data_IF_709816517992
#
_entry.id   IF_709816517992
#
_cell.length_a   1.000
_cell.length_b   1.000
_cell.length_c   1.000
_cell.angle_alpha   90.00
_cell.angle_beta   90.00
_cell.angle_gamma   90.00
#
_symmetry.space_group_name_H-M   'P 1'
#
loop_
_entity.id
_entity.type
_entity.pdbx_description
1 polymer ?
#
# COMPACT_ATOMS: atom_id res chain seq x y z
N UNK A 1 -13.49 25.14 0.87
CA UNK A 1 -13.91 23.66 0.70
C UNK A 1 -13.57 23.08 1.89
N UNK A 2 -15.16 22.35 2.80
CA UNK A 2 -14.74 21.88 4.09
C UNK A 2 -14.52 20.44 3.76
N UNK A 3 -13.11 20.11 4.26
CA UNK A 3 -12.74 18.93 4.06
C UNK A 3 -13.00 17.62 5.55
N UNK A 4 -13.82 18.28 6.13
CA UNK A 4 -14.41 17.26 7.43
C UNK A 4 -15.61 17.06 6.89
N UNK A 5 -16.05 16.41 5.79
CA UNK A 5 -16.97 15.43 6.06
C UNK A 5 -17.29 14.38 6.59
N UNK A 6 -18.25 13.83 7.62
CA UNK A 6 -18.54 12.69 8.47
C UNK A 6 -18.86 11.47 7.01
N UNK A 7 -17.91 10.76 7.04
CA UNK A 7 -17.61 9.71 6.22
C UNK A 7 -17.21 8.08 7.17
N UNK A 8 -18.45 6.99 6.98
CA UNK A 8 -18.21 6.09 7.72
C UNK A 8 -16.86 5.57 7.09
N UNK A 9 -15.46 5.11 7.72
CA UNK A 9 -14.15 5.09 7.38
C UNK A 9 -14.28 3.10 7.77
N UNK A 10 -13.70 2.86 7.15
CA UNK A 10 -13.01 0.99 6.63
C UNK A 10 -11.99 1.04 8.56
N UNK A 11 -12.84 0.51 9.75
CA UNK A 11 -12.09 -0.37 10.71
C UNK A 11 -10.34 -0.53 10.68
N UNK A 12 -10.17 -1.08 9.38
CA UNK A 12 -8.76 -1.96 8.76
C UNK A 12 -7.42 -1.16 8.44
N UNK A 13 -8.47 -0.73 7.34
CA UNK A 13 -7.67 0.66 6.31
C UNK A 13 -8.28 2.26 6.62
N UNK A 14 -8.64 2.36 7.06
CA UNK A 14 -8.93 3.65 7.43
C UNK A 14 -9.54 4.79 5.98
N UNK A 15 -9.93 3.69 4.99
CA UNK A 15 -10.70 4.02 3.55
C UNK A 15 -11.92 4.92 3.80
N UNK A 16 -12.50 5.89 3.36
CA UNK A 16 -13.58 5.86 3.68
C UNK A 16 -14.67 5.18 2.68
N UNK A 17 -15.84 5.06 3.23
CA UNK A 17 -17.31 4.30 2.17
C UNK A 17 -17.38 5.38 1.20
N UNK A 18 -17.26 5.03 0.21
CA UNK A 18 -17.60 5.29 -1.58
C UNK A 18 -18.57 4.49 -2.24
N UNK A 19 -19.63 5.35 -2.22
CA UNK A 19 -21.24 4.22 -2.82
C UNK A 19 -20.44 3.49 -4.29
N UNK A 20 -20.59 2.67 -4.66
CA UNK A 20 -20.42 1.46 -5.86
C UNK A 20 -18.83 1.59 -5.73
N UNK A 21 -18.12 1.98 -4.89
CA UNK A 21 -16.37 1.53 -5.11
C UNK A 21 -16.15 0.93 -3.60
N UNK A 22 -15.92 1.85 -2.29
CA UNK A 22 -15.97 1.26 -1.26
C UNK A 22 -17.11 0.89 -0.31
N UNK A 23 -17.44 -0.31 -0.22
CA UNK A 23 -18.72 -0.43 0.61
C UNK A 23 -18.05 -1.08 2.07
N UNK A 24 -18.98 -0.67 2.85
CA UNK A 24 -18.51 -1.22 4.44
C UNK A 24 -19.70 -2.14 4.74
N UNK A 25 -19.17 -3.46 5.55
CA UNK A 25 -20.30 -4.49 5.80
C UNK A 25 -20.40 -4.22 7.04
N UNK A 26 -21.15 -4.89 8.16
CA UNK A 26 -22.17 -4.48 9.15
C UNK A 26 -20.85 -4.46 10.27
N UNK A 27 -19.56 -4.98 10.36
CA UNK A 27 -18.73 -4.82 11.18
C UNK A 27 -17.89 -3.83 10.97
N UNK A 28 -17.82 -3.05 9.90
CA UNK A 28 -16.85 -1.73 9.35
C UNK A 28 -16.18 -1.95 8.69
N UNK A 29 -15.96 -2.99 8.14
CA UNK A 29 -15.20 -3.83 7.16
C UNK A 29 -14.75 -3.42 5.66
N UNK A 30 -14.24 -3.09 4.88
CA UNK A 30 -14.47 -2.57 3.53
C UNK A 30 -14.52 -4.21 2.40
N UNK A 31 -15.07 -3.74 1.35
CA UNK A 31 -14.97 -5.33 0.16
C UNK A 31 -13.68 -5.26 -0.19
N UNK A 32 -12.99 -4.62 -0.06
CA UNK A 32 -11.15 -4.30 -0.30
C UNK A 32 -10.89 -5.50 0.85
N UNK A 33 -10.32 -4.78 1.84
CA UNK A 33 -9.93 -5.81 2.96
C UNK A 33 -10.69 -7.06 2.98
N UNK A 34 -12.07 -7.11 2.97
CA UNK A 34 -12.57 -8.62 2.66
C UNK A 34 -12.50 -9.49 1.70
N UNK A 35 -11.99 -8.83 0.66
CA UNK A 35 -11.48 -9.50 -0.94
C UNK A 35 -9.85 -10.07 -0.53
N UNK A 36 -9.17 -9.17 0.16
CA UNK A 36 -7.73 -9.53 0.48
C UNK A 36 -7.28 -10.34 0.91
N UNK A 37 -8.14 -10.84 2.37
CA UNK A 37 -8.34 -12.15 2.89
C UNK A 37 -7.97 -13.20 2.47
N UNK A 38 -9.48 -13.30 1.02
CA UNK A 38 -9.54 -14.37 0.51
C UNK A 38 -8.83 -14.76 -0.90
N UNK A 39 -8.17 -13.58 -0.85
CA UNK A 39 -7.00 -13.90 -1.88
C UNK A 39 -5.47 -14.62 -1.42
N UNK A 40 -5.43 -13.62 -0.17
CA UNK A 40 -3.84 -14.18 0.50
C UNK A 40 -4.15 -15.07 0.90
N UNK A 41 -5.00 -16.03 0.98
CA UNK A 41 -5.01 -17.41 1.70
C UNK A 41 -5.37 -18.48 -0.01
N UNK A 42 -5.23 -17.73 -0.82
CA UNK A 42 -5.59 -18.69 -1.84
C UNK A 42 -4.06 -18.26 -2.80
N UNK A 43 -3.24 -17.37 -3.03
CA UNK A 43 -2.25 -17.46 -3.83
C UNK A 43 -1.19 -17.38 -2.88
N UNK A 44 -0.47 -18.79 -2.53
CA UNK A 44 0.77 -19.18 -1.96
C UNK A 44 1.71 -18.12 -2.24
N UNK A 45 2.16 -17.83 -1.44
CA UNK A 45 3.92 -16.46 -1.41
C UNK A 45 4.99 -16.42 -2.11
N UNK A 46 4.63 -17.19 -3.13
CA UNK A 46 6.33 -17.48 -4.61
C UNK A 46 5.81 -16.09 -5.08
N UNK A 47 4.50 -15.83 -5.43
CA UNK A 47 4.81 -14.44 -6.84
C UNK A 47 5.16 -12.97 -6.03
N UNK A 48 4.73 -13.14 -4.33
CA UNK A 48 4.93 -12.02 -4.03
C UNK A 48 6.94 -11.49 -4.01
N UNK A 49 7.75 -12.84 -3.55
CA UNK A 49 9.06 -12.40 -3.54
C UNK A 49 9.53 -11.51 -4.71
N UNK A 50 9.15 -12.37 -5.81
CA UNK A 50 9.71 -11.89 -7.19
C UNK A 50 9.39 -10.01 -7.49
N UNK A 51 8.56 -9.54 -7.22
CA UNK A 51 8.57 -8.48 -7.74
C UNK A 51 8.92 -7.61 -6.60
N UNK A 52 9.36 -7.50 -5.22
CA UNK A 52 10.37 -6.78 -4.66
C UNK A 52 11.85 -7.05 -5.20
N UNK A 53 12.14 -8.03 -5.44
CA UNK A 53 13.85 -8.44 -6.00
C UNK A 53 13.98 -7.66 -7.48
N UNK A 54 12.85 -7.38 -8.10
CA UNK A 54 12.57 -6.76 -9.47
C UNK A 54 13.05 -5.40 -9.04
N UNK A 55 11.97 -4.83 -8.30
CA UNK A 55 11.92 -3.26 -7.80
C UNK A 55 13.21 -3.10 -7.25
N UNK A 56 14.07 -3.92 -6.24
CA UNK A 56 15.39 -3.64 -5.93
C UNK A 56 16.39 -3.57 -6.66
N UNK A 57 16.29 -4.28 -7.97
CA UNK A 57 17.16 -4.87 -9.23
C UNK A 57 17.48 -3.20 -9.76
N UNK A 58 16.12 -2.56 -10.05
CA UNK A 58 15.57 -1.23 -10.39
C UNK A 58 16.53 0.43 -9.52
N UNK A 59 16.66 -0.41 -8.60
CA UNK A 59 16.86 0.98 -7.30
C UNK A 59 18.34 0.68 -7.61
N UNK A 60 19.05 -0.60 -7.19
CA UNK A 60 20.21 -1.04 -6.93
C UNK A 60 21.37 -0.14 -8.19
N UNK A 61 20.85 -0.02 -9.60
CA UNK A 61 21.38 0.17 -10.73
C UNK A 61 21.70 1.57 -10.39
N UNK A 62 20.61 2.36 -9.93
CA UNK A 62 21.30 3.72 -9.49
C UNK A 62 21.95 3.73 -8.42
N UNK A 63 22.21 2.83 -7.42
CA UNK A 63 23.34 3.04 -6.55
C UNK A 63 24.79 3.28 -6.41
N UNK A 64 25.39 4.22 -5.97
CA UNK A 64 26.23 4.60 -6.13
C UNK A 64 27.19 3.85 -4.60
N UNK A 65 28.52 3.04 -5.50
CA UNK A 65 29.34 2.45 -4.13
C UNK A 65 29.93 4.16 -3.76
N UNK A 66 29.93 4.28 -2.39
CA UNK A 66 30.75 5.25 -1.31
C UNK A 66 29.73 6.17 -0.91
N UNK A 67 28.12 6.32 -1.15
CA UNK A 67 27.54 7.27 -0.77
C UNK A 67 27.21 7.48 0.87
N UNK A 68 26.77 8.11 1.25
CA UNK A 68 25.96 8.24 2.72
C UNK A 68 24.59 8.04 2.31
N UNK A 69 23.99 8.09 1.16
CA UNK A 69 23.06 8.36 1.11
C UNK A 69 22.62 7.59 -0.31
N UNK A 70 21.73 6.63 -0.99
CA UNK A 70 21.95 5.84 -1.85
C UNK A 70 20.79 6.84 -2.84
N UNK A 71 19.39 6.65 -2.51
CA UNK A 71 18.51 7.23 -2.55
C UNK A 71 17.72 8.37 -2.01
N UNK A 72 16.77 9.39 -2.80
CA UNK A 72 15.49 9.98 -2.13
C UNK A 72 14.22 10.18 -2.28
N UNK A 73 13.76 9.72 -0.93
CA UNK A 73 12.16 9.28 -1.31
C UNK A 73 10.95 10.31 -0.83
N UNK A 74 10.30 11.01 -1.93
CA UNK A 74 9.36 11.64 -1.67
C UNK A 74 7.86 10.97 -1.00
N UNK A 75 7.40 11.39 0.03
CA UNK A 75 6.04 11.40 0.53
C UNK A 75 5.31 11.62 0.81
N UNK A 76 4.35 11.52 0.56
CA UNK A 76 3.07 12.43 0.29
C UNK A 76 1.85 12.01 1.17
N UNK A 77 2.20 10.89 1.92
CA UNK A 77 1.12 10.31 2.92
C UNK A 77 0.39 9.52 2.30
N UNK A 78 0.40 8.92 1.14
CA UNK A 78 -0.66 7.90 0.66
C UNK A 78 0.20 6.70 0.53
N UNK A 79 -0.87 5.79 0.46
CA UNK A 79 -0.37 4.34 0.42
C UNK A 79 0.82 4.07 -0.63
N UNK A 80 1.07 4.73 -1.82
CA UNK A 80 1.78 4.08 -2.74
C UNK A 80 3.66 4.88 -2.41
N UNK A 81 3.15 6.38 -1.84
CA UNK A 81 4.47 6.64 -1.41
C UNK A 81 5.29 6.18 -0.38
N UNK A 82 4.38 5.49 1.01
CA UNK A 82 4.87 5.10 1.95
C UNK A 82 5.31 3.21 1.45
N UNK A 83 4.55 2.39 0.89
CA UNK A 83 4.86 1.45 0.42
C UNK A 83 6.63 1.88 -0.39
N UNK A 84 6.63 2.95 -1.24
CA UNK A 84 7.95 3.03 -2.12
C UNK A 84 9.17 3.13 -1.00
N UNK A 85 8.39 4.17 0.06
CA UNK A 85 9.50 4.40 1.45
C UNK A 85 9.63 2.67 2.18
N UNK A 86 8.89 2.00 2.25
CA UNK A 86 9.25 0.82 2.89
C UNK A 86 9.58 -0.43 2.16
N UNK A 87 9.46 -0.09 1.06
CA UNK A 87 10.20 -0.99 -0.26
C UNK A 87 12.16 -0.66 0.04
N UNK A 88 12.20 0.77 0.00
CA UNK A 88 13.01 1.47 -0.54
C UNK A 88 14.08 1.41 0.72
N UNK A 89 13.58 0.90 1.78
CA UNK A 89 14.68 0.79 2.77
C UNK A 89 15.77 -0.48 2.95
#
# INVERSE_FOLDING_TARGET
MNYNIEVRRCKSCILPEVPGHVELDSNGICNICNGDKRTINKENNSKKECNLDYFKEKILFYDKKNSKYNCVVSVSGGKDSIMTLYVAK
#
